data_IF_610197756118
#
_entry.id   IF_610197756118
#
_cell.length_a   1.000
_cell.length_b   1.000
_cell.length_c   1.000
_cell.angle_alpha   90.00
_cell.angle_beta   90.00
_cell.angle_gamma   90.00
#
_symmetry.space_group_name_H-M   'P 1'
#
loop_
_entity.id
_entity.type
_entity.pdbx_description
1 polymer ?
#
# COMPACT_ATOMS: atom_id res chain seq x y z
N UNK A 1 3.29 -10.02 -2.37
CA UNK A 1 3.11 -10.68 -0.96
C UNK A 1 1.17 -10.84 -0.94
N UNK A 2 0.45 -11.58 -0.13
CA UNK A 2 -1.03 -10.80 0.18
C UNK A 2 -1.03 -9.07 -0.46
N UNK A 3 -0.32 -8.12 0.08
CA UNK A 3 -0.26 -7.15 -0.24
C UNK A 3 -0.37 -6.28 -1.61
N UNK A 4 0.26 -6.94 -2.07
CA UNK A 4 0.10 -6.56 -3.47
C UNK A 4 -1.35 -7.29 -4.32
N UNK A 5 -1.80 -8.03 -4.40
CA UNK A 5 -3.29 -8.82 -4.64
C UNK A 5 -4.29 -7.98 -3.95
N UNK A 6 -4.43 -7.70 -2.58
CA UNK A 6 -5.36 -6.69 -2.08
C UNK A 6 -5.14 -5.64 -2.67
N UNK A 7 -4.17 -4.62 -2.71
CA UNK A 7 -3.92 -3.49 -3.24
C UNK A 7 -4.74 -3.79 -5.29
N UNK A 8 -4.01 -4.63 -5.85
CA UNK A 8 -4.77 -4.54 -7.63
C UNK A 8 -6.09 -4.86 -7.20
N UNK A 9 -6.65 -6.04 -6.43
CA UNK A 9 -8.13 -6.46 -6.33
C UNK A 9 -8.72 -5.01 -6.14
N UNK A 10 -8.52 -4.16 -5.04
CA UNK A 10 -9.24 -2.91 -4.59
C UNK A 10 -9.32 -1.59 -5.21
N UNK A 11 -8.07 -1.83 -7.04
CA UNK A 11 -8.25 -1.05 -7.82
C UNK A 11 -8.93 -1.15 -8.74
N UNK A 12 -9.34 -2.97 -9.06
CA UNK A 12 -10.27 -3.33 -9.94
C UNK A 12 -11.58 -3.34 -9.70
N UNK A 13 -11.63 -2.66 -7.99
CA UNK A 13 -12.79 -2.52 -7.69
C UNK A 13 -13.32 -1.14 -7.49
N UNK A 14 -12.32 0.02 -8.36
CA UNK A 14 -12.60 1.35 -8.05
C UNK A 14 -12.70 2.08 -6.48
N UNK A 15 -11.98 1.00 -5.63
CA UNK A 15 -11.29 1.69 -4.16
C UNK A 15 -10.60 2.32 -4.02
N UNK A 16 -9.88 2.70 -3.31
CA UNK A 16 -8.52 3.77 -2.54
C UNK A 16 -8.20 2.42 -1.69
N UNK A 17 -6.96 2.44 -1.02
CA UNK A 17 -6.10 1.75 -0.61
C UNK A 17 -5.73 2.74 0.56
N UNK A 18 -5.29 2.79 1.82
CA UNK A 18 -4.34 2.38 2.61
C UNK A 18 -3.99 2.29 3.28
N UNK A 19 -2.23 2.05 3.15
CA UNK A 19 -1.35 1.23 4.12
C UNK A 19 -1.23 1.84 5.63
N UNK A 20 -1.75 1.29 6.31
CA UNK A 20 -1.20 2.07 7.84
C UNK A 20 -0.14 1.03 8.08
N UNK A 21 0.52 1.24 9.57
CA UNK A 21 1.50 0.74 10.06
C UNK A 21 3.43 0.82 9.47
N UNK A 22 3.35 1.33 8.42
CA UNK A 22 4.59 2.05 7.71
C UNK A 22 5.78 2.37 8.82
N UNK A 23 7.09 1.35 8.77
CA UNK A 23 8.22 1.69 9.64
C UNK A 23 8.70 1.80 9.35
N UNK A 24 9.64 1.13 8.30
CA UNK A 24 10.63 1.05 7.40
C UNK A 24 10.63 1.53 6.27
N UNK A 25 11.80 2.23 5.48
CA UNK A 25 11.44 3.08 4.17
C UNK A 25 10.99 1.74 3.06
N UNK A 26 12.00 0.95 3.13
CA UNK A 26 11.76 -0.17 2.19
C UNK A 26 10.26 -0.84 2.51
N UNK A 27 9.53 -0.17 3.27
CA UNK A 27 8.10 -0.61 3.07
C UNK A 27 7.82 0.25 2.19
N UNK A 28 7.61 1.67 2.56
CA UNK A 28 7.48 2.78 1.92
C UNK A 28 7.37 2.42 0.38
N UNK A 29 8.82 2.56 -0.13
CA UNK A 29 9.23 2.12 -1.65
C UNK A 29 8.37 1.22 -2.06
N UNK A 30 8.51 -0.33 -0.97
CA UNK A 30 7.40 -1.18 -1.79
C UNK A 30 6.18 -0.84 -1.54
N UNK A 31 5.38 -0.63 -1.05
CA UNK A 31 3.98 0.42 -1.36
C UNK A 31 4.07 1.01 -2.03
N UNK A 32 4.62 1.96 -2.75
CA UNK A 32 4.79 3.23 -4.01
C UNK A 32 5.09 2.24 -5.18
N UNK A 33 5.77 1.15 -5.40
CA UNK A 33 6.22 0.18 -6.53
C UNK A 33 4.49 -0.17 -6.65
N UNK A 34 3.88 -0.58 -5.63
CA UNK A 34 2.74 -1.45 -5.87
C UNK A 34 1.53 -0.77 -5.85
N UNK A 35 1.57 0.88 -6.34
CA UNK A 35 0.68 2.31 -6.33
C UNK A 35 -0.28 2.07 -5.35
N UNK A 36 0.07 1.72 -3.94
CA UNK A 36 -1.03 2.30 -2.59
C UNK A 36 -1.21 3.82 -3.11
N UNK A 37 -2.57 4.17 -2.78
CA UNK A 37 -2.93 5.41 -2.98
C UNK A 37 -2.41 6.27 -1.62
N UNK A 38 -2.58 5.74 -0.77
CA UNK A 38 -2.30 6.54 0.70
C UNK A 38 -1.45 5.64 1.54
N UNK A 39 -0.39 6.08 2.23
CA UNK A 39 0.36 5.59 3.40
C UNK A 39 0.06 6.35 4.97
N UNK A 40 0.25 5.68 5.93
CA UNK A 40 -0.18 6.31 7.12
C UNK A 40 1.06 5.60 8.21
N UNK A 41 1.91 5.77 8.71
CA UNK A 41 2.93 6.03 9.21
C UNK A 41 4.23 6.44 8.87
N UNK A 42 5.29 5.85 9.84
CA UNK A 42 6.28 6.40 9.87
C UNK A 42 6.45 8.08 10.63
N UNK A 43 7.51 7.67 12.18
CA UNK A 43 7.75 8.65 12.81
C UNK A 43 8.98 9.55 12.24
#
# INVERSE_FOLDING_TARGET
KITRAIIAMAHGLSLKVVAEGVERPEQLEFLKAEHCDEVQGYL
#
